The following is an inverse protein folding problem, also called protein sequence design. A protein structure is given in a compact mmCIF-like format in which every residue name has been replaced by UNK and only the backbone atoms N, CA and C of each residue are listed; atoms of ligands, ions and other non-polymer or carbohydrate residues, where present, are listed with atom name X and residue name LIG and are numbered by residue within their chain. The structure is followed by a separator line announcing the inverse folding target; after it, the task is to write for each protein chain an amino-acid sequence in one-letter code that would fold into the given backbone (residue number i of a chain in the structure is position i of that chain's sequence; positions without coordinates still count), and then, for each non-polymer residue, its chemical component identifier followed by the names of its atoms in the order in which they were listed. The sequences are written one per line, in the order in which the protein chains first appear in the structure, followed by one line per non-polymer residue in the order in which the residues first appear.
data_IF_772858970534
#
_entry.id   IF_772858970534
#
_cell.length_a   1.000
_cell.length_b   1.000
_cell.length_c   1.000
_cell.angle_alpha   90.00
_cell.angle_beta   90.00
_cell.angle_gamma   90.00
#
_symmetry.space_group_name_H-M   'P 1'
#
loop_
_entity.id
_entity.type
_entity.pdbx_description
1 polymer ?
#
# COMPACT_ATOMS: atom_id res chain seq x y z
N UNK A 1 -17.04 -14.37 3.27
CA UNK A 1 -15.34 -14.49 2.42
C UNK A 1 -14.85 -15.73 2.40
N UNK A 2 -15.02 -16.57 1.03
CA UNK A 2 -14.04 -17.68 0.70
C UNK A 2 -12.66 -17.27 0.98
N UNK A 3 -11.73 -18.33 1.26
CA UNK A 3 -10.14 -18.61 1.35
C UNK A 3 -10.12 -18.34 0.31
N UNK A 4 -10.48 -18.55 -0.88
CA UNK A 4 -9.55 -18.30 -2.41
C UNK A 4 -10.29 -17.23 -2.46
N UNK A 5 -10.87 -15.87 -1.95
CA UNK A 5 -10.91 -14.41 -2.33
C UNK A 5 -9.72 -13.96 -1.22
N UNK A 6 -9.11 -14.68 -0.17
CA UNK A 6 -8.28 -14.23 0.66
C UNK A 6 -6.59 -14.40 -0.38
N UNK A 7 -7.14 -15.44 -1.07
CA UNK A 7 -5.51 -16.12 -1.66
C UNK A 7 -5.23 -15.01 -2.65
N UNK A 8 -6.47 -14.35 -3.56
CA UNK A 8 -6.16 -13.67 -4.49
C UNK A 8 -6.41 -12.58 -4.22
N UNK A 9 -6.65 -12.12 -3.02
CA UNK A 9 -6.42 -10.60 -3.01
C UNK A 9 -5.48 -10.19 -2.36
N UNK A 10 -4.28 -11.38 -1.65
CA UNK A 10 -3.15 -11.71 -1.57
C UNK A 10 -2.04 -11.68 -2.30
N UNK A 11 -2.67 -12.72 -3.40
CA UNK A 11 -1.86 -12.99 -4.69
C UNK A 11 -1.36 -10.95 -5.31
N UNK A 12 -2.97 -10.71 -5.40
CA UNK A 12 -3.05 -9.33 -6.57
C UNK A 12 -1.86 -8.36 -5.44
N UNK A 13 -1.71 -8.08 -3.93
CA UNK A 13 -1.04 -7.61 -3.01
C UNK A 13 0.12 -7.39 -3.19
N UNK A 14 0.47 -8.84 -3.21
CA UNK A 14 2.47 -9.15 -3.78
C UNK A 14 2.33 -8.88 -4.97
N UNK A 15 1.79 -9.01 -6.29
CA UNK A 15 2.14 -8.51 -7.54
C UNK A 15 1.77 -7.07 -7.38
N UNK A 16 1.40 -6.28 -6.73
CA UNK A 16 1.11 -5.13 -6.98
C UNK A 16 2.60 -4.24 -6.55
N UNK A 17 2.96 -5.08 -5.38
CA UNK A 17 4.06 -4.61 -4.27
C UNK A 17 5.21 -4.69 -5.29
N UNK A 18 5.63 -5.92 -5.72
CA UNK A 18 6.66 -6.62 -6.21
C UNK A 18 6.67 -5.93 -8.34
N UNK A 19 5.86 -5.52 -8.53
CA UNK A 19 5.58 -4.58 -10.05
C UNK A 19 6.66 -3.42 -9.75
N UNK A 20 6.33 -2.01 -8.67
CA UNK A 20 7.39 -1.46 -9.04
C UNK A 20 8.73 -1.32 -8.62
N UNK A 21 9.70 -2.11 -7.81
CA UNK A 21 10.94 -2.72 -7.73
C UNK A 21 11.44 -3.66 -9.20
N UNK A 22 10.04 -4.23 -9.85
CA UNK A 22 10.92 -4.79 -10.92
C UNK A 22 11.15 -3.91 -12.00
N UNK A 23 9.98 -3.08 -12.03
CA UNK A 23 9.67 -2.09 -13.59
C UNK A 23 10.80 -1.38 -13.20
N UNK A 24 11.16 -0.38 -11.99
CA UNK A 24 11.80 0.53 -11.92
C UNK A 24 12.53 0.69 -10.55
N UNK A 25 13.50 -0.07 -10.05
CA UNK A 25 14.39 -0.18 -8.92
C UNK A 25 15.11 0.98 -9.06
N UNK A 26 15.14 1.99 -9.47
CA UNK A 26 15.79 3.14 -9.07
C UNK A 26 14.83 4.01 -8.99
N UNK A 27 13.68 4.17 -9.40
CA UNK A 27 12.56 4.50 -8.52
C UNK A 27 12.07 4.43 -7.33
N UNK A 28 12.01 3.25 -7.20
CA UNK A 28 11.78 3.00 -5.76
C UNK A 28 12.81 3.40 -4.95
N UNK A 29 13.98 3.34 -5.03
CA UNK A 29 14.95 3.27 -3.98
C UNK A 29 14.73 5.04 -3.75
N UNK A 30 14.25 5.69 -5.09
CA UNK A 30 14.25 7.30 -4.42
C UNK A 30 13.30 7.65 -3.75
N UNK A 31 12.01 6.71 -4.43
CA UNK A 31 10.99 7.19 -2.75
C UNK A 31 11.23 6.89 -1.88
N UNK A 32 11.91 5.58 -1.25
CA UNK A 32 11.92 5.38 -0.12
C UNK A 32 12.92 5.76 0.63
N UNK A 33 14.00 6.55 0.12
CA UNK A 33 14.74 7.58 0.61
C UNK A 33 14.43 9.37 0.98
N UNK A 34 13.13 9.13 -0.14
CA UNK A 34 12.26 9.98 0.46
C UNK A 34 11.07 10.02 1.55
N UNK A 35 10.82 9.05 1.71
CA UNK A 35 10.62 8.09 3.01
C UNK A 35 11.03 8.41 4.26
N UNK A 36 12.23 7.74 4.10
CA UNK A 36 13.04 7.89 4.96
C UNK A 36 13.54 9.22 5.50
N UNK A 37 13.40 10.32 5.09
CA UNK A 37 13.10 12.12 4.92
C UNK A 37 12.25 12.09 5.80
N UNK A 38 11.25 11.58 5.67
CA UNK A 38 9.88 11.82 6.40
C UNK A 38 9.55 11.39 8.07
N UNK A 39 9.73 12.51 8.81
CA UNK A 39 9.21 11.96 10.58
C UNK A 39 8.07 11.44 10.52
N UNK A 40 8.57 10.20 12.09
CA UNK A 40 7.71 9.39 12.22
C UNK A 40 6.27 9.72 12.20
N UNK A 41 5.96 11.12 12.52
CA UNK A 41 4.37 11.63 12.80
C UNK A 41 3.75 11.58 11.25
N UNK A 42 4.80 12.45 10.03
CA UNK A 42 4.17 12.44 8.86
C UNK A 42 3.80 10.68 8.02
N UNK A 43 4.30 9.75 8.52
CA UNK A 43 4.24 8.54 7.85
C UNK A 43 3.27 7.69 8.72
N UNK A 44 2.96 7.94 9.93
CA UNK A 44 1.61 7.75 10.70
C UNK A 44 0.60 8.45 10.17
N UNK A 45 0.47 9.86 10.11
CA UNK A 45 -0.87 10.75 9.80
C UNK A 45 -1.21 10.74 8.34
N UNK A 46 0.31 9.74 7.20
CA UNK A 46 -0.37 9.13 6.14
C UNK A 46 -0.67 8.10 5.81
N UNK A 47 -0.62 6.89 6.96
CA UNK A 47 -1.14 5.56 7.22
C UNK A 47 -2.33 6.08 7.64
N UNK A 48 -2.98 6.65 8.89
CA UNK A 48 -3.92 6.81 9.41
C UNK A 48 -4.98 7.50 8.06
N UNK A 49 -4.56 8.16 7.04
CA UNK A 49 -5.30 8.73 6.40
C UNK A 49 -5.42 7.48 5.30
N UNK A 50 -4.85 6.08 4.93
CA UNK A 50 -5.12 5.33 3.95
C UNK A 50 -5.89 4.54 4.64
N UNK A 51 -6.01 4.57 6.01
CA UNK A 51 -6.87 3.44 6.40
C UNK A 51 -8.46 4.00 6.77
N UNK A 52 -8.42 5.07 6.83
CA UNK A 52 -9.63 5.91 6.90
C UNK A 52 -10.61 6.05 5.47
N UNK A 53 -9.60 6.43 4.28
CA UNK A 53 -9.93 6.11 3.29
C UNK A 53 -10.06 4.51 2.74
N UNK A 54 -9.50 3.36 3.21
CA UNK A 54 -10.07 2.35 3.21
C UNK A 54 -11.24 1.95 3.43
N UNK A 55 -11.59 2.06 4.98
CA UNK A 55 -12.36 2.14 6.12
C UNK A 55 -13.78 2.83 4.87
N UNK A 56 -13.63 4.14 4.46
CA UNK A 56 -15.02 4.52 4.38
C UNK A 56 -15.04 3.98 2.40
N UNK A 57 -14.17 3.60 1.68
CA UNK A 57 -14.30 2.77 0.41
C UNK A 57 -14.70 1.54 0.38
N UNK A 58 -14.82 0.83 1.65
CA UNK A 58 -15.63 -0.70 2.06
C UNK A 58 -16.69 -0.16 2.69
N UNK A 59 -17.30 1.05 3.56
CA UNK A 59 -18.63 1.36 4.05
C UNK A 59 -19.45 1.71 2.24
N UNK A 60 -18.65 2.38 1.83
CA UNK A 60 -19.30 2.74 0.33
C UNK A 60 -19.44 1.60 -0.78
N UNK A 61 -18.76 0.83 -0.61
CA UNK A 61 -18.88 -0.74 -1.52
C UNK A 61 -19.77 -1.84 -0.97
N UNK A 62 -19.88 -1.48 0.69
CA UNK A 62 -20.80 -2.75 1.32
C UNK A 62 -22.21 -2.21 1.59
#
# INVERSE_FOLDING_TARGET
MDFHTLWIALALVLIIEGLMPFVSPQTWRRLFEQVKHLEDGQIRFFGLCCIVLGVFVLFLLR
#
